data_IF_564723185554
#
_entry.id   IF_564723185554
#
_cell.length_a   1.000
_cell.length_b   1.000
_cell.length_c   1.000
_cell.angle_alpha   90.00
_cell.angle_beta   90.00
_cell.angle_gamma   90.00
#
_symmetry.space_group_name_H-M   'P 1'
#
loop_
_entity.id
_entity.type
_entity.pdbx_description
1 polymer ?
#
# COMPACT_ATOMS: atom_id res chain seq x y z
N UNK A 1 -9.06 -13.61 26.15
CA UNK A 1 -7.79 -12.52 25.20
C UNK A 1 -6.45 -13.31 24.84
N UNK A 2 -6.30 -13.92 25.95
CA UNK A 2 -4.50 -15.19 26.23
C UNK A 2 -4.63 -15.61 24.74
N UNK A 3 -5.37 -15.87 23.40
CA UNK A 3 -5.30 -16.77 22.60
C UNK A 3 -4.97 -16.51 21.40
N UNK A 4 -4.65 -14.96 20.95
CA UNK A 4 -4.62 -14.22 19.57
C UNK A 4 -3.70 -13.63 19.35
N UNK A 5 -2.65 -12.83 20.15
CA UNK A 5 -1.31 -12.49 20.38
C UNK A 5 -0.05 -13.94 20.37
N UNK A 6 0.70 -13.46 19.89
CA UNK A 6 1.94 -14.32 20.33
C UNK A 6 2.94 -13.16 21.09
N UNK A 7 3.30 -14.19 22.13
CA UNK A 7 4.71 -13.41 22.94
C UNK A 7 3.62 -11.75 23.69
N UNK A 8 2.67 -12.11 24.57
CA UNK A 8 2.56 -11.25 25.14
C UNK A 8 3.29 -10.60 26.56
N UNK A 9 3.45 -9.39 26.93
CA UNK A 9 4.71 -9.14 27.53
C UNK A 9 4.18 -8.16 28.89
N UNK A 10 4.42 -8.34 30.47
CA UNK A 10 4.00 -8.15 31.02
C UNK A 10 4.66 -6.66 31.52
N UNK A 11 4.54 -5.65 31.69
CA UNK A 11 5.49 -4.32 32.20
C UNK A 11 5.07 -3.80 33.35
N UNK A 12 5.63 -3.58 34.34
CA UNK A 12 5.23 -2.37 35.48
C UNK A 12 6.13 -1.01 35.35
N UNK A 13 5.15 -0.06 34.67
CA UNK A 13 6.55 0.98 34.21
C UNK A 13 6.45 2.28 35.73
N UNK A 14 7.68 2.40 36.02
CA UNK A 14 7.27 3.56 36.76
C UNK A 14 6.72 4.73 36.69
N UNK A 15 6.08 5.75 37.14
CA UNK A 15 5.87 6.93 36.52
C UNK A 15 4.44 6.72 36.09
N UNK A 16 3.44 5.72 35.70
CA UNK A 16 2.24 5.74 35.14
C UNK A 16 1.49 6.19 36.74
N UNK A 17 0.33 6.85 37.03
CA UNK A 17 -0.44 7.30 38.09
C UNK A 17 -1.88 6.83 37.55
N UNK A 18 -2.35 6.96 36.47
CA UNK A 18 -3.28 5.96 35.76
C UNK A 18 -3.24 4.47 36.56
N UNK A 19 -4.30 3.96 37.17
CA UNK A 19 -4.34 2.82 37.88
C UNK A 19 -4.84 1.43 36.86
N UNK A 20 -6.06 1.96 36.23
CA UNK A 20 -6.73 0.85 35.25
C UNK A 20 -5.25 0.82 33.97
N UNK A 21 -4.59 1.70 33.84
CA UNK A 21 -3.57 0.98 32.72
C UNK A 21 -2.06 0.35 33.48
N UNK A 22 -1.98 0.70 34.55
CA UNK A 22 -0.95 0.48 35.38
C UNK A 22 -1.26 -1.43 35.65
N UNK A 23 -2.54 -1.29 36.02
CA UNK A 23 -3.08 -3.02 35.95
C UNK A 23 -3.17 -3.57 35.08
N UNK A 24 -3.91 -3.26 34.11
CA UNK A 24 -3.57 -3.97 32.71
C UNK A 24 -2.55 -4.02 32.06
N UNK A 25 -1.29 -3.12 32.13
CA UNK A 25 -0.09 -3.58 31.68
C UNK A 25 0.54 -4.52 32.69
N UNK A 26 0.54 -4.33 33.61
CA UNK A 26 1.07 -5.68 34.77
C UNK A 26 0.49 -7.31 35.20
N UNK A 27 -0.77 -7.29 34.93
CA UNK A 27 -1.83 -8.58 34.57
C UNK A 27 -1.97 -8.71 33.27
N UNK A 28 -2.13 -7.96 32.22
CA UNK A 28 -2.72 -8.34 30.82
C UNK A 28 -1.48 -8.77 29.80
N UNK A 29 -1.22 -7.44 30.17
CA UNK A 29 0.17 -7.20 29.18
C UNK A 29 0.38 -6.72 27.61
N UNK A 30 1.02 -6.10 27.37
CA UNK A 30 1.06 -5.80 25.94
C UNK A 30 1.53 -7.03 24.78
N UNK A 31 0.66 -7.17 23.56
CA UNK A 31 1.42 -7.95 22.55
C UNK A 31 2.76 -7.38 22.32
N UNK A 32 3.56 -8.19 21.45
CA UNK A 32 5.04 -7.77 20.92
C UNK A 32 4.79 -7.03 19.76
N UNK A 33 4.08 -7.46 19.14
CA UNK A 33 3.70 -6.99 17.91
C UNK A 33 1.98 -6.93 17.38
N UNK A 34 1.17 -6.14 17.24
CA UNK A 34 -0.21 -6.15 16.29
C UNK A 34 -0.73 -4.87 15.65
N UNK A 35 -1.47 -4.88 14.76
CA UNK A 35 -2.12 -4.02 13.40
C UNK A 35 -1.08 -2.71 13.56
N UNK A 36 0.47 -3.52 13.02
CA UNK A 36 1.32 -2.42 12.64
C UNK A 36 2.45 -1.67 13.86
N UNK A 37 1.79 -2.48 15.09
CA UNK A 37 2.43 -1.15 16.21
C UNK A 37 3.58 -2.66 17.13
N UNK A 38 4.92 -2.03 17.02
CA UNK A 38 5.40 -2.87 17.75
C UNK A 38 5.72 -2.12 19.16
N UNK A 39 5.20 -2.87 20.51
CA UNK A 39 5.29 -2.51 21.17
C UNK A 39 6.23 -2.65 22.32
N UNK A 40 7.01 -1.84 22.62
CA UNK A 40 8.36 -1.59 23.53
C UNK A 40 7.61 -0.41 24.28
N UNK A 41 7.35 -0.70 25.94
CA UNK A 41 7.38 0.26 27.07
C UNK A 41 8.57 1.04 27.16
N UNK A 42 9.01 2.52 27.35
CA UNK A 42 10.15 2.63 27.18
C UNK A 42 10.23 4.12 28.65
N UNK A 43 9.32 4.06 28.50
CA UNK A 43 9.23 5.12 29.56
C UNK A 43 8.75 6.46 28.91
N UNK A 44 9.07 7.93 29.66
CA UNK A 44 9.11 9.42 28.93
C UNK A 44 9.51 9.51 27.86
N UNK A 45 8.91 10.26 26.90
CA UNK A 45 9.40 10.27 25.71
C UNK A 45 10.28 11.66 25.70
N UNK A 46 11.39 11.84 24.96
CA UNK A 46 12.13 13.00 24.62
C UNK A 46 11.52 14.10 24.02
N UNK A 47 10.56 13.45 23.24
CA UNK A 47 9.88 15.02 22.63
C UNK A 47 8.49 15.59 23.01
N UNK A 48 8.37 14.43 23.89
CA UNK A 48 7.51 14.81 24.57
C UNK A 48 6.92 14.38 25.83
N UNK A 49 8.03 15.59 26.82
CA UNK A 49 8.26 14.97 28.03
C UNK A 49 7.09 14.86 29.29
N UNK A 50 5.86 14.94 28.93
CA UNK A 50 4.84 14.67 29.60
C UNK A 50 3.62 13.09 29.13
N UNK A 51 4.49 12.55 28.31
CA UNK A 51 4.05 11.31 28.05
C UNK A 51 4.94 10.09 28.08
N UNK A 52 4.26 8.93 27.83
CA UNK A 52 5.76 8.04 27.97
C UNK A 52 5.68 7.24 26.70
N UNK A 53 6.77 6.74 25.70
CA UNK A 53 5.88 5.88 24.91
C UNK A 53 6.44 4.39 25.38
N UNK A 54 5.22 3.70 24.35
CA UNK A 54 4.89 2.37 24.84
C UNK A 54 4.72 1.67 23.64
N UNK A 55 5.48 2.08 22.52
CA UNK A 55 5.82 1.39 20.77
C UNK A 55 5.99 2.32 19.52
N UNK A 56 5.74 2.05 18.75
CA UNK A 56 6.25 2.48 17.56
C UNK A 56 6.00 1.33 16.44
N UNK A 57 5.67 2.57 15.22
CA UNK A 57 4.66 1.86 13.98
C UNK A 57 5.57 2.73 12.89
N UNK A 58 5.59 1.59 11.61
CA UNK A 58 6.68 2.26 10.47
C UNK A 58 7.80 2.67 10.99
N UNK A 59 8.47 3.51 10.39
CA UNK A 59 9.71 3.95 10.16
C UNK A 59 9.98 5.01 11.30
N UNK A 60 9.14 5.79 11.28
CA UNK A 60 8.53 7.31 12.38
C UNK A 60 7.67 7.41 13.30
N UNK A 61 6.20 6.52 13.29
CA UNK A 61 5.07 6.78 14.10
C UNK A 61 5.87 6.25 15.28
N UNK A 62 5.13 6.80 16.72
CA UNK A 62 5.41 6.43 17.92
C UNK A 62 3.81 6.06 18.76
N UNK A 63 4.05 5.13 19.52
CA UNK A 63 2.50 4.98 20.12
C UNK A 63 3.27 5.88 21.12
N UNK A 64 2.43 6.63 22.29
CA UNK A 64 2.43 7.29 23.47
C UNK A 64 0.93 7.20 24.57
N UNK A 65 1.71 7.62 25.80
CA UNK A 65 0.32 7.03 26.85
C UNK A 65 0.72 8.07 27.65
N UNK A 66 -0.24 9.10 28.16
CA UNK A 66 -0.08 9.60 29.18
C UNK A 66 -0.54 8.93 30.20
N UNK A 67 0.63 9.14 31.43
CA UNK A 67 0.91 7.93 32.35
C UNK A 67 -0.59 8.81 33.75
N UNK A 68 -0.87 10.05 33.31
CA UNK A 68 -1.69 10.43 34.35
C UNK A 68 -3.51 9.74 34.02
N UNK A 69 -3.75 9.92 32.31
CA UNK A 69 -5.01 9.97 32.27
C UNK A 69 -5.28 8.46 31.56
N UNK A 70 -4.20 8.21 31.39
CA UNK A 70 -3.76 6.24 30.22
C UNK A 70 -4.52 6.39 29.16
N UNK A 71 -5.13 7.76 28.47
CA UNK A 71 -4.83 7.85 27.23
C UNK A 71 -3.91 8.00 25.94
N UNK A 72 -4.04 6.85 24.95
CA UNK A 72 -3.23 6.71 24.24
C UNK A 72 -3.06 7.46 22.70
N UNK A 73 -2.07 7.71 22.85
CA UNK A 73 -1.80 9.10 21.07
C UNK A 73 -0.86 8.40 20.33
N UNK A 74 -1.32 8.21 19.00
CA UNK A 74 -0.12 8.09 17.93
C UNK A 74 0.40 9.41 17.40
N UNK A 75 1.54 9.21 17.24
CA UNK A 75 2.48 10.61 16.57
C UNK A 75 3.56 10.26 15.62
N UNK A 76 3.60 11.30 14.23
CA UNK A 76 4.68 11.04 14.04
C UNK A 76 5.86 11.75 13.37
N UNK A 77 6.64 11.53 13.22
CA UNK A 77 7.86 12.44 13.37
C UNK A 77 7.15 14.02 13.06
N UNK A 78 7.50 14.80 14.24
CA UNK A 78 7.26 16.61 13.35
C UNK A 78 6.28 16.61 13.28
N UNK A 79 5.23 15.85 13.53
CA UNK A 79 3.27 16.46 13.89
C UNK A 79 3.50 16.14 15.72
N UNK A 80 2.08 16.77 15.85
CA UNK A 80 1.74 16.81 17.24
C UNK A 80 1.01 15.52 17.55
N UNK A 81 1.12 14.70 19.08
CA UNK A 81 0.11 13.35 19.23
C UNK A 81 -1.27 13.17 19.01
N UNK A 82 -1.57 12.78 18.54
CA UNK A 82 -3.46 12.82 18.19
C UNK A 82 -3.98 11.53 18.45
N UNK A 83 -5.10 11.65 19.20
CA UNK A 83 -5.92 10.66 20.00
C UNK A 83 -5.89 9.40 18.96
N UNK A 84 -5.85 8.31 20.00
CA UNK A 84 -5.41 7.14 19.24
C UNK A 84 -6.52 5.96 20.02
N UNK A 85 -6.45 5.98 21.13
CA UNK A 85 -7.36 5.18 22.16
C UNK A 85 -7.42 5.63 23.36
N UNK A 86 -8.57 5.42 24.06
CA UNK A 86 -8.76 5.83 25.82
C UNK A 86 -8.23 5.22 26.43
N UNK A 87 -7.45 4.17 26.17
CA UNK A 87 -6.57 3.86 26.76
C UNK A 87 -6.46 2.31 26.28
N UNK A 88 -4.98 1.76 27.20
CA UNK A 88 -4.15 0.89 26.54
C UNK A 88 -5.15 -1.05 26.26
N UNK A 89 -6.78 -0.74 27.01
CA UNK A 89 -7.54 -1.90 26.91
C UNK A 89 -7.55 -1.86 25.34
N UNK A 90 -8.47 -0.97 25.29
CA UNK A 90 -8.81 -0.14 23.97
C UNK A 90 -7.89 -0.36 22.88
N UNK A 91 -6.74 0.14 23.05
CA UNK A 91 -5.63 0.04 22.27
C UNK A 91 -5.40 -1.46 21.84
N UNK A 92 -5.20 -2.43 22.82
CA UNK A 92 -5.22 -3.49 22.77
C UNK A 92 -6.13 -4.46 21.86
N UNK A 93 -7.00 -4.12 21.95
CA UNK A 93 -8.82 -4.59 21.27
C UNK A 93 -8.52 -4.03 20.14
N UNK A 94 -8.57 -2.62 19.39
CA UNK A 94 -8.23 -2.32 17.96
C UNK A 94 -7.22 -3.13 17.55
N UNK A 95 -6.19 -3.15 17.88
CA UNK A 95 -5.04 -4.04 17.36
C UNK A 95 -5.59 -5.31 16.97
N UNK A 96 -6.17 -5.83 17.76
CA UNK A 96 -7.00 -7.61 17.21
C UNK A 96 -7.46 -7.24 16.58
N UNK A 97 -8.66 -6.15 16.39
CA UNK A 97 -9.59 -5.92 15.35
C UNK A 97 -9.12 -5.58 13.92
N UNK A 98 -8.15 -4.90 13.87
CA UNK A 98 -7.11 -4.36 12.75
C UNK A 98 -6.66 -5.62 12.00
N UNK A 99 -6.01 -7.11 13.12
CA UNK A 99 -5.46 -8.28 13.00
C UNK A 99 -6.56 -9.21 12.44
N UNK A 100 -7.56 -9.10 12.93
CA UNK A 100 -8.93 -9.73 11.94
C UNK A 100 -8.95 -9.45 10.35
N UNK A 101 -8.38 -8.41 9.95
CA UNK A 101 -8.02 -8.10 8.30
C UNK A 101 -7.13 -8.55 7.84
N UNK A 102 -5.91 -8.79 8.25
CA UNK A 102 -4.28 -9.28 8.19
C UNK A 102 -4.27 -10.32 7.81
N UNK A 103 -5.10 -11.61 7.86
CA UNK A 103 -5.11 -12.90 7.82
C UNK A 103 -5.75 -13.71 6.70
N UNK A 104 -5.25 -14.82 6.14
CA UNK A 104 -6.03 -15.88 5.60
C UNK A 104 -6.90 -16.54 5.62
N UNK A 105 -8.27 -15.88 6.47
CA UNK A 105 -9.31 -16.21 7.04
C UNK A 105 -10.56 -15.07 6.43
N UNK A 106 -11.29 -15.64 5.50
CA UNK A 106 -12.59 -14.23 5.64
C UNK A 106 -12.80 -13.43 6.32
N UNK A 107 -12.65 -12.08 6.24
CA UNK A 107 -13.03 -11.07 7.26
C UNK A 107 -14.11 -11.21 7.74
N UNK A 108 -13.75 -11.36 9.22
CA UNK A 108 -15.01 -11.20 10.23
C UNK A 108 -15.95 -10.53 9.99
N UNK A 109 -15.40 -9.12 9.98
CA UNK A 109 -16.24 -7.68 10.26
C UNK A 109 -15.56 -7.13 9.14
N UNK A 110 -16.56 -6.28 8.39
CA UNK A 110 -16.12 -5.15 7.31
C UNK A 110 -15.67 -4.14 7.96
N UNK A 111 -15.11 -3.28 6.95
CA UNK A 111 -14.84 -1.30 7.23
C UNK A 111 -15.64 -1.08 8.20
N UNK A 112 -17.49 -1.21 7.70
CA UNK A 112 -18.02 -0.15 8.18
C UNK A 112 -18.52 -0.76 9.84
N UNK A 113 -18.59 -2.07 9.85
CA UNK A 113 -18.61 -2.50 11.42
C UNK A 113 -17.36 -2.02 12.13
N UNK A 114 -16.28 -2.34 11.64
CA UNK A 114 -15.11 -1.87 12.49
C UNK A 114 -15.08 -0.15 13.07
N UNK A 115 -15.37 0.80 11.75
CA UNK A 115 -15.67 1.96 12.17
C UNK A 115 -17.30 2.29 12.96
N UNK A 116 -18.12 1.85 12.57
CA UNK A 116 -19.30 1.49 13.54
C UNK A 116 -19.28 1.50 14.93
N UNK A 117 -18.37 0.39 15.51
CA UNK A 117 -17.43 -0.30 16.62
C UNK A 117 -17.32 0.71 17.55
N UNK A 118 -16.10 1.55 16.74
CA UNK A 118 -15.55 2.36 16.81
C UNK A 118 -15.87 3.56 17.53
N UNK A 119 -16.68 4.21 16.97
CA UNK A 119 -17.75 5.37 17.06
C UNK A 119 -18.53 4.92 18.41
N UNK A 120 -18.79 3.69 18.26
CA UNK A 120 -19.79 3.38 19.31
C UNK A 120 -19.12 3.30 20.88
N UNK A 121 -17.83 2.58 21.14
CA UNK A 121 -16.59 2.69 21.60
C UNK A 121 -15.81 3.78 22.31
N UNK A 122 -15.55 4.33 21.35
CA UNK A 122 -14.44 5.67 21.35
C UNK A 122 -14.82 6.72 20.60
N UNK A 123 -15.87 7.63 21.06
CA UNK A 123 -16.83 8.44 20.08
C UNK A 123 -15.99 10.02 20.27
N UNK A 124 -15.51 10.08 21.37
CA UNK A 124 -13.95 11.16 21.06
C UNK A 124 -13.10 10.90 20.20
N UNK A 125 -12.83 9.91 19.76
CA UNK A 125 -11.42 10.07 18.78
C UNK A 125 -11.67 11.09 17.53
N UNK A 126 -10.79 11.61 17.18
CA UNK A 126 -10.78 12.22 15.83
C UNK A 126 -11.17 11.40 14.77
N UNK A 127 -11.93 11.39 13.74
CA UNK A 127 -12.37 10.43 12.66
C UNK A 127 -11.02 10.69 11.39
N UNK A 128 -10.50 11.73 11.25
CA UNK A 128 -9.57 12.14 10.72
C UNK A 128 -7.89 11.84 11.05
N UNK A 129 -7.23 11.62 10.78
CA UNK A 129 -5.84 11.79 10.71
C UNK A 129 -5.19 10.55 12.40
N UNK A 130 -6.45 10.07 12.90
CA UNK A 130 -6.32 9.04 13.61
C UNK A 130 -5.53 7.76 13.16
N UNK A 131 -5.17 7.07 13.85
CA UNK A 131 -4.78 5.50 13.13
C UNK A 131 -5.38 4.87 13.25
N UNK A 132 -6.68 4.50 13.98
CA UNK A 132 -7.71 3.58 13.61
C UNK A 132 -8.41 3.39 12.66
N UNK A 133 -9.18 4.38 12.46
CA UNK A 133 -10.12 4.49 11.30
C UNK A 133 -9.08 4.31 9.78
N UNK A 134 -7.83 5.16 9.80
CA UNK A 134 -6.86 4.84 8.56
C UNK A 134 -6.58 3.24 8.88
N UNK A 135 -6.20 2.54 9.87
CA UNK A 135 -5.58 1.45 9.76
C UNK A 135 -6.61 -0.19 9.60
N UNK A 136 -8.11 0.64 9.68
CA UNK A 136 -9.20 -0.49 8.98
C UNK A 136 -9.36 -0.21 7.86
N UNK A 137 -9.38 1.31 6.98
CA UNK A 137 -9.63 0.70 5.54
C UNK A 137 -8.41 0.51 4.76
N UNK A 138 -7.26 0.48 5.17
CA UNK A 138 -6.32 0.07 4.52
C UNK A 138 -5.85 -1.39 4.62
N UNK A 139 -6.36 -1.59 5.93
CA UNK A 139 -6.31 -2.76 6.22
C UNK A 139 -7.45 -3.84 5.37
N UNK A 140 -8.01 -3.63 4.66
CA UNK A 140 -9.27 -4.19 3.81
C UNK A 140 -8.57 -4.21 2.14
N UNK A 141 -7.34 -3.75 1.98
CA UNK A 141 -6.64 -4.42 0.38
C UNK A 141 -5.74 -5.47 0.70
N UNK A 142 -5.68 -5.85 1.85
CA UNK A 142 -4.82 -7.29 2.08
C UNK A 142 -5.75 -8.53 1.86
N UNK A 143 -7.00 -8.51 2.78
CA UNK A 143 -7.71 -9.68 2.08
C UNK A 143 -8.20 -9.39 0.38
N UNK A 144 -7.94 -8.67 -0.42
CA UNK A 144 -8.26 -8.26 -1.59
C UNK A 144 -7.46 -8.62 -2.25
N UNK A 145 -5.67 -8.59 -1.68
CA UNK A 145 -4.53 -9.53 -2.62
C UNK A 145 -5.00 -11.06 -2.31
N UNK A 146 -5.63 -11.22 -3.25
CA UNK A 146 -5.85 -13.00 -3.17
C UNK A 146 -4.60 -13.45 -4.45
N UNK A 147 -4.09 -14.67 -3.98
CA UNK A 147 -3.03 -14.83 -5.11
C UNK A 147 -3.32 -15.22 -6.31
N UNK A 148 -3.18 -15.30 -7.48
CA UNK A 148 -3.08 -15.46 -8.97
C UNK A 148 -2.87 -16.48 -9.37
N UNK A 149 -3.23 -16.99 -10.71
CA UNK A 149 -2.97 -18.36 -11.25
C UNK A 149 -1.85 -18.35 -11.94
N UNK A 150 -0.40 -18.04 -11.36
CA UNK A 150 0.60 -17.78 -12.41
C UNK A 150 1.04 -16.44 -11.81
N UNK A 151 0.33 -15.71 -11.67
CA UNK A 151 0.28 -14.34 -11.62
C UNK A 151 0.64 -14.18 -10.09
N UNK A 152 1.16 -12.72 -9.28
CA UNK A 152 0.83 -12.75 -8.03
C UNK A 152 -0.17 -12.37 -7.25
N UNK A 153 -1.01 -11.98 -7.96
CA UNK A 153 -2.52 -11.52 -7.91
C UNK A 153 -3.49 -12.11 -8.46
N UNK A 154 -4.45 -12.19 -8.37
CA UNK A 154 -5.96 -12.59 -9.13
C UNK A 154 -6.65 -10.91 -9.03
N UNK A 155 -7.09 -10.56 -10.63
CA UNK A 155 -7.41 -9.49 -10.68
C UNK A 155 -9.18 -10.10 -11.14
N UNK A 156 -9.78 -8.85 -10.60
CA UNK A 156 -11.34 -8.94 -10.59
C UNK A 156 -12.11 -8.21 -11.57
N UNK A 157 -12.98 -8.43 -12.07
CA UNK A 157 -13.97 -7.28 -13.12
C UNK A 157 -14.11 -6.05 -11.78
N UNK A 158 -14.57 -6.36 -10.61
CA UNK A 158 -14.62 -5.45 -10.23
C UNK A 158 -13.44 -4.10 -10.02
N UNK A 159 -12.31 -4.68 -9.63
CA UNK A 159 -11.31 -3.93 -9.57
C UNK A 159 -10.92 -3.43 -10.78
N UNK A 160 -10.94 -3.66 -12.12
CA UNK A 160 -10.85 -3.41 -13.08
C UNK A 160 -11.72 -1.91 -13.57
N UNK A 161 -13.05 -2.35 -13.48
CA UNK A 161 -13.91 -1.28 -13.22
C UNK A 161 -13.70 0.44 -12.68
N UNK A 162 -13.53 0.22 -11.46
CA UNK A 162 -12.97 0.79 -10.54
C UNK A 162 -11.50 1.42 -11.32
N UNK A 163 -10.66 0.88 -12.11
CA UNK A 163 -9.18 1.48 -12.40
C UNK A 163 -9.72 2.25 -14.08
N UNK A 164 -10.58 1.13 -14.72
CA UNK A 164 -10.36 1.63 -16.03
C UNK A 164 -11.70 2.50 -16.13
N UNK A 165 -11.53 3.53 -17.14
CA UNK A 165 -12.11 4.85 -17.78
C UNK A 165 -12.77 4.03 -19.22
N UNK A 166 -11.62 3.63 -19.82
CA UNK A 166 -12.03 3.09 -21.56
C UNK A 166 -12.88 1.79 -21.36
N UNK A 167 -13.69 1.43 -22.23
CA UNK A 167 -13.89 -0.06 -22.68
C UNK A 167 -12.15 -0.58 -23.04
N UNK A 168 -11.42 -0.78 -22.63
CA UNK A 168 -10.24 -1.60 -23.16
C UNK A 168 -10.93 -3.17 -23.06
N UNK A 169 -10.78 -3.94 -24.08
CA UNK A 169 -10.58 -5.41 -24.44
C UNK A 169 -9.23 -5.92 -24.77
N UNK A 170 -8.73 -6.95 -24.02
CA UNK A 170 -7.68 -7.71 -24.13
C UNK A 170 -7.00 -7.79 -25.48
N UNK A 171 -5.99 -8.36 -25.88
CA UNK A 171 -5.65 -8.14 -27.14
C UNK A 171 -5.81 -9.70 -27.53
N UNK A 172 -5.85 -9.42 -29.36
CA UNK A 172 -6.45 -10.90 -29.62
C UNK A 172 -5.07 -11.47 -29.95
N UNK A 173 -5.16 -12.83 -29.18
CA UNK A 173 -3.70 -14.01 -29.02
C UNK A 173 -2.56 -13.44 -30.23
N UNK A 174 -3.34 -13.07 -31.83
CA UNK A 174 -2.23 -12.94 -32.82
C UNK A 174 -1.85 -11.56 -32.95
N UNK A 175 -2.10 -10.88 -32.30
CA UNK A 175 -1.67 -9.43 -31.56
C UNK A 175 -0.53 -9.60 -31.17
N UNK A 176 -0.69 -10.31 -29.94
CA UNK A 176 0.29 -9.98 -28.89
C UNK A 176 1.96 -10.51 -29.62
N UNK A 177 2.91 -9.95 -29.19
CA UNK A 177 4.66 -10.17 -29.06
C UNK A 177 4.72 -11.35 -29.08
N UNK A 178 5.39 -12.34 -30.05
CA UNK A 178 5.95 -14.00 -30.13
C UNK A 178 7.10 -13.17 -28.43
N UNK A 179 7.90 -12.78 -28.45
CA UNK A 179 8.64 -12.50 -27.08
C UNK A 179 7.74 -12.32 -25.91
N UNK A 180 6.36 -12.54 -25.69
CA UNK A 180 5.80 -13.16 -24.46
C UNK A 180 5.91 -14.49 -24.21
N UNK A 181 6.45 -15.18 -23.99
CA UNK A 181 6.54 -16.74 -23.31
C UNK A 181 5.82 -16.43 -21.91
N UNK A 182 5.77 -16.01 -21.26
CA UNK A 182 5.44 -16.20 -19.92
C UNK A 182 3.83 -15.84 -20.07
N UNK A 183 3.51 -17.61 -19.75
CA UNK A 183 2.43 -17.53 -20.09
C UNK A 183 1.08 -16.89 -19.46
N UNK A 184 1.06 -16.52 -17.96
CA UNK A 184 0.56 -16.47 -17.31
C UNK A 184 -0.05 -14.64 -17.29
N UNK A 185 1.22 -13.59 -17.88
CA UNK A 185 1.22 -13.02 -18.69
C UNK A 185 0.38 -12.64 -20.23
N UNK A 186 0.53 -13.23 -20.95
CA UNK A 186 -0.52 -13.74 -21.81
C UNK A 186 -1.62 -13.63 -21.84
N UNK A 187 -2.01 -14.51 -21.44
CA UNK A 187 -3.51 -14.79 -20.56
C UNK A 187 -4.18 -13.77 -20.37
N UNK A 188 -3.19 -12.62 -19.31
CA UNK A 188 -3.48 -11.48 -18.64
C UNK A 188 -3.64 -10.20 -19.68
N UNK A 189 -2.80 -10.09 -20.94
CA UNK A 189 -2.74 -9.41 -21.62
C UNK A 189 -4.33 -9.64 -22.82
N UNK A 190 -4.47 -10.62 -23.33
CA UNK A 190 -5.48 -11.16 -23.84
C UNK A 190 -6.67 -11.25 -23.16
N UNK A 191 -6.83 -11.69 -21.98
CA UNK A 191 -8.14 -11.35 -20.85
C UNK A 191 -8.56 -9.89 -20.91
N UNK A 192 -7.87 -9.06 -20.23
CA UNK A 192 -8.08 -7.60 -19.34
C UNK A 192 -7.28 -6.73 -20.16
N UNK A 193 -5.66 -6.90 -21.05
CA UNK A 193 -5.28 -6.11 -21.82
C UNK A 193 -4.55 -5.12 -21.13
N UNK A 194 -4.13 -4.27 -21.58
CA UNK A 194 -3.28 -2.74 -20.74
C UNK A 194 -4.39 -1.96 -19.84
N UNK A 195 -3.48 -2.00 -18.66
CA UNK A 195 -4.47 -0.75 -17.80
C UNK A 195 -4.20 0.36 -18.24
N UNK A 196 -5.28 1.06 -18.71
CA UNK A 196 -5.66 2.58 -19.30
C UNK A 196 -5.78 4.02 -18.21
N UNK A 197 -5.41 3.68 -16.88
CA UNK A 197 -6.28 4.69 -16.08
C UNK A 197 -4.64 5.12 -15.08
N UNK A 198 -4.01 5.81 -15.23
CA UNK A 198 -3.91 6.31 -14.22
C UNK A 198 -3.37 8.33 -15.17
N UNK A 199 -3.19 9.98 -14.37
CA UNK A 199 -3.08 10.66 -15.07
C UNK A 199 -1.19 10.67 -15.36
N UNK A 200 -0.74 9.71 -15.09
CA UNK A 200 0.80 9.06 -15.54
C UNK A 200 1.11 8.22 -16.88
N UNK A 201 -0.51 7.26 -16.52
CA UNK A 201 -0.02 6.32 -17.49
C UNK A 201 -0.72 6.55 -18.84
N UNK A 202 -0.13 6.84 -19.60
CA UNK A 202 -0.74 7.27 -21.40
C UNK A 202 -0.29 5.71 -21.59
N UNK A 203 -1.24 5.07 -22.71
CA UNK A 203 -1.27 3.91 -23.31
C UNK A 203 -0.93 4.65 -24.84
N UNK A 204 0.03 3.89 -25.56
CA UNK A 204 -0.30 4.58 -26.69
C UNK A 204 -0.82 4.70 -27.59
N UNK A 205 -1.17 5.53 -28.54
CA UNK A 205 -2.25 4.87 -29.76
C UNK A 205 -1.33 3.57 -30.27
N UNK A 206 -2.26 2.53 -29.72
CA UNK A 206 -1.84 1.24 -29.68
C UNK A 206 -2.85 0.68 -31.08
N UNK A 207 -2.34 1.36 -32.36
CA UNK A 207 -2.74 1.09 -33.30
C UNK A 207 -2.51 -0.87 -33.43
N UNK A 208 -3.94 -1.62 -33.22
CA UNK A 208 -4.03 -2.87 -32.99
C UNK A 208 -3.17 -3.75 -32.56
N UNK A 209 -1.79 -3.46 -32.22
CA UNK A 209 -0.81 -4.40 -31.59
C UNK A 209 0.20 -3.41 -30.28
N UNK A 210 0.83 -4.83 -29.46
CA UNK A 210 2.19 -4.54 -28.63
C UNK A 210 3.06 -4.33 -29.40
N UNK A 211 4.31 -3.45 -28.66
CA UNK A 211 5.39 -3.37 -29.56
C UNK A 211 6.27 -3.88 -28.68
N UNK A 212 7.14 -4.59 -28.98
CA UNK A 212 8.69 -4.78 -28.49
C UNK A 212 9.35 -3.17 -27.98
N UNK A 213 10.45 -3.42 -27.31
CA UNK A 213 11.15 -2.21 -27.13
C UNK A 213 12.07 -2.23 -28.01
N UNK A 214 12.38 -3.00 -28.62
CA UNK A 214 13.20 -2.49 -29.70
C UNK A 214 12.47 -2.41 -30.89
N UNK A 215 11.03 -2.58 -31.09
CA UNK A 215 10.30 -1.97 -32.17
C UNK A 215 10.10 -0.11 -31.84
N UNK A 216 9.83 -0.36 -30.81
CA UNK A 216 9.59 1.28 -30.36
C UNK A 216 10.53 1.97 -30.37
N UNK A 217 11.93 1.61 -29.51
CA UNK A 217 12.61 2.38 -30.10
C UNK A 217 13.54 2.92 -31.57
N UNK A 218 13.24 2.03 -32.35
CA UNK A 218 13.61 2.04 -33.89
C UNK A 218 12.66 2.82 -34.51
N UNK A 219 11.07 3.05 -34.34
CA UNK A 219 10.11 3.89 -34.36
C UNK A 219 10.37 5.60 -34.42
N UNK A 220 10.78 5.47 -33.28
CA UNK A 220 11.53 6.72 -32.13
C UNK A 220 12.30 7.45 -33.02
N UNK A 221 13.74 6.98 -33.11
CA UNK A 221 14.79 7.08 -33.45
C UNK A 221 14.71 7.35 -34.77
N UNK A 222 13.22 6.76 -36.10
CA UNK A 222 12.85 7.14 -37.54
C UNK A 222 12.53 8.69 -37.58
N UNK A 223 11.85 8.96 -36.47
CA UNK A 223 10.47 10.08 -36.22
C UNK A 223 11.79 10.92 -35.71
N UNK A 224 13.08 10.74 -35.56
CA UNK A 224 14.05 11.78 -35.56
C UNK A 224 14.44 12.15 -33.68
N UNK A 225 13.99 11.25 -32.71
CA UNK A 225 14.56 11.24 -31.50
C UNK A 225 15.52 10.80 -31.53
N UNK A 226 16.45 11.09 -30.41
CA UNK A 226 18.27 10.67 -30.36
C UNK A 226 18.01 9.98 -28.91
N UNK A 227 17.53 8.48 -29.22
CA UNK A 227 17.34 8.07 -27.55
C UNK A 227 18.94 6.82 -27.87
N UNK A 228 19.05 6.44 -26.57
CA UNK A 228 19.89 5.64 -26.01
C UNK A 228 19.40 4.19 -27.13
N UNK A 229 20.56 2.84 -27.34
CA UNK A 229 20.45 1.52 -28.28
C UNK A 229 19.47 1.31 -27.21
N UNK A 230 18.62 0.35 -27.69
CA UNK A 230 17.76 -0.42 -26.98
C UNK A 230 18.54 -1.30 -26.45
N UNK A 231 17.97 -1.81 -25.04
CA UNK A 231 19.14 -3.05 -24.67
C UNK A 231 19.36 -4.55 -25.04
N UNK A 232 20.35 -5.19 -24.95
CA UNK A 232 19.96 -6.36 -24.94
C UNK A 232 19.25 -7.33 -24.88
N UNK A 233 18.12 -7.87 -25.47
CA UNK A 233 17.13 -8.93 -25.71
C UNK A 233 16.03 -7.95 -25.63
N UNK A 234 15.74 -6.88 -26.26
CA UNK A 234 14.68 -5.49 -26.07
C UNK A 234 13.60 -6.32 -27.14
N UNK A 235 13.55 -7.24 -27.70
CA UNK A 235 12.83 -8.05 -28.24
C UNK A 235 11.62 -8.72 -26.95
N UNK A 236 12.23 -8.80 -26.32
CA UNK A 236 11.00 -9.75 -25.12
C UNK A 236 10.62 -8.41 -24.21
N UNK A 237 10.98 -7.57 -23.99
CA UNK A 237 10.66 -6.17 -23.64
C UNK A 237 9.57 -5.88 -24.46
N UNK A 238 8.52 -5.67 -23.61
CA UNK A 238 7.28 -5.54 -24.52
C UNK A 238 6.73 -3.88 -24.04
N UNK A 239 6.50 -3.08 -24.30
CA UNK A 239 5.89 -1.83 -24.21
C UNK A 239 4.93 -1.43 -23.99
N UNK A 240 4.29 -1.81 -22.49
CA UNK A 240 2.89 -1.63 -22.11
C UNK A 240 1.88 -0.24 -22.30
N UNK A 241 2.69 0.72 -22.47
CA UNK A 241 2.56 2.14 -21.47
C UNK A 241 3.48 3.18 -21.71
N UNK A 242 3.23 4.43 -21.07
CA UNK A 242 3.80 4.97 -20.85
C UNK A 242 4.15 5.73 -19.25
N UNK A 243 4.98 6.17 -18.47
CA UNK A 243 4.74 6.94 -16.98
C UNK A 243 5.95 7.79 -17.41
N UNK A 244 4.78 8.80 -16.65
CA UNK A 244 5.33 10.41 -16.99
C UNK A 244 6.07 10.91 -18.54
N UNK A 245 6.54 11.64 -18.27
CA UNK A 245 7.49 12.44 -19.96
C UNK A 245 8.37 11.52 -19.80
N UNK A 246 9.20 10.53 -20.53
CA UNK A 246 10.28 10.12 -20.61
C UNK A 246 10.85 9.03 -20.16
N UNK A 247 9.61 8.42 -20.04
CA UNK A 247 10.08 6.89 -19.32
C UNK A 247 8.44 5.78 -20.04
N UNK A 248 9.18 4.58 -20.61
CA UNK A 248 8.54 3.77 -21.02
C UNK A 248 7.98 2.59 -20.59
N UNK A 249 6.68 1.70 -19.44
CA UNK A 249 6.32 0.87 -18.99
C UNK A 249 6.53 -0.02 -19.93
N UNK A 250 7.19 -1.39 -19.13
CA UNK A 250 7.85 -2.77 -20.42
C UNK A 250 7.43 -3.56 -19.10
N UNK A 251 6.95 -4.25 -19.87
CA UNK A 251 6.95 -6.29 -19.32
C UNK A 251 8.38 -7.05 -19.65
N UNK A 252 8.70 -7.89 -18.87
CA UNK A 252 9.81 -8.72 -19.40
C UNK A 252 9.06 -10.56 -20.16
N UNK A 253 8.87 -10.15 -21.50
CA UNK A 253 7.78 -11.64 -21.98
C UNK A 253 8.17 -12.60 -21.39
N UNK A 254 9.20 -12.94 -20.39
CA UNK A 254 10.01 -14.22 -20.42
C UNK A 254 9.07 -14.37 -18.81
N UNK A 255 9.16 -13.40 -17.82
CA UNK A 255 9.20 -13.37 -16.51
C UNK A 255 7.90 -12.74 -16.13
N UNK A 256 7.43 -11.79 -16.49
CA UNK A 256 6.07 -11.07 -16.22
C UNK A 256 6.60 -9.67 -15.31
N UNK A 257 7.92 -9.94 -15.27
CA UNK A 257 8.41 -8.71 -14.61
C UNK A 257 8.20 -7.00 -15.22
N UNK A 258 7.96 -6.38 -14.86
CA UNK A 258 6.92 -4.98 -15.18
C UNK A 258 8.48 -4.00 -14.51
N UNK A 259 8.78 -3.17 -15.41
CA UNK A 259 10.03 -2.66 -15.52
C UNK A 259 9.52 -1.72 -15.90
N UNK A 260 10.22 -0.23 -15.62
CA UNK A 260 10.31 1.29 -16.14
C UNK A 260 11.79 1.44 -17.04
N UNK A 261 11.41 1.71 -18.46
CA UNK A 261 12.74 2.35 -18.97
C UNK A 261 12.90 3.93 -19.43
N UNK A 262 13.87 3.85 -18.90
CA UNK A 262 14.13 5.48 -18.78
C UNK A 262 14.81 5.78 -20.17
N UNK A 263 14.46 6.87 -20.91
CA UNK A 263 14.38 7.02 -22.73
C UNK A 263 15.78 7.60 -22.73
N UNK A 264 16.34 8.25 -21.72
CA UNK A 264 17.22 9.35 -21.85
C UNK A 264 18.33 8.45 -21.52
N UNK A 265 18.49 7.52 -20.88
CA UNK A 265 19.60 6.93 -19.15
C UNK A 265 19.62 5.61 -19.96
N UNK A 266 18.75 5.33 -20.89
CA UNK A 266 18.38 3.73 -21.24
C UNK A 266 18.29 2.85 -19.94
N UNK A 267 18.61 3.10 -18.74
CA UNK A 267 18.46 2.04 -17.76
C UNK A 267 17.11 1.67 -17.65
N UNK A 268 17.11 0.37 -17.21
CA UNK A 268 15.73 -0.93 -16.84
C UNK A 268 15.75 -0.90 -15.43
N UNK A 269 14.34 -0.37 -14.73
CA UNK A 269 14.47 0.05 -13.19
C UNK A 269 13.07 -1.22 -12.98
N UNK A 270 13.01 -1.94 -11.92
CA UNK A 270 11.91 -2.88 -11.56
C UNK A 270 10.76 -1.99 -10.87
N UNK A 271 9.96 -1.75 -11.52
CA UNK A 271 8.49 -1.26 -11.02
C UNK A 271 7.56 -1.98 -10.65
N UNK A 272 6.74 -3.49 -10.47
CA UNK A 272 6.02 -3.91 -9.95
C UNK A 272 6.72 -5.50 -10.38
N UNK A 273 6.43 -6.41 -9.37
CA UNK A 273 6.38 -7.95 -9.51
C UNK A 273 5.61 -8.49 -10.50
N UNK A 274 4.53 -7.99 -11.22
CA UNK A 274 3.98 -8.41 -12.38
C UNK A 274 2.77 -7.58 -12.41
N UNK A 275 2.08 -7.73 -13.82
CA UNK A 275 1.06 -6.82 -14.36
C UNK A 275 0.04 -7.27 -13.49
N UNK A 276 -0.34 -8.26 -12.90
CA UNK A 276 -1.87 -8.10 -11.62
C UNK A 276 -0.90 -7.00 -10.54
N UNK A 277 0.20 -6.97 -10.01
CA UNK A 277 0.10 -6.32 -8.88
C UNK A 277 0.48 -4.70 -9.47
N UNK A 278 0.64 -4.74 -10.26
CA UNK A 278 0.31 -3.23 -11.11
C UNK A 278 -0.93 -2.90 -10.87
N UNK A 279 -1.76 -3.54 -11.53
CA UNK A 279 -2.90 -3.12 -11.76
C UNK A 279 -3.70 -3.14 -10.41
N UNK A 280 -3.07 -3.98 -9.30
CA UNK A 280 -3.59 -3.85 -7.86
C UNK A 280 -3.25 -3.13 -6.97
N UNK A 281 -2.03 -2.12 -7.31
CA UNK A 281 -1.84 -1.10 -6.68
C UNK A 281 -2.39 0.39 -7.33
N UNK A 282 -2.83 0.49 -8.41
CA UNK A 282 -3.45 1.69 -9.00
C UNK A 282 -5.11 1.51 -8.57
N UNK A 283 -5.35 0.06 -8.65
CA UNK A 283 -6.98 -0.06 -7.91
C UNK A 283 -6.77 0.24 -6.37
N UNK A 284 -5.86 -0.32 -5.54
CA UNK A 284 -5.70 0.10 -4.14
C UNK A 284 -5.54 1.82 -3.88
N UNK A 285 -4.82 2.43 -4.70
CA UNK A 285 -5.08 4.10 -4.50
C UNK A 285 -6.40 4.57 -5.01
N UNK A 286 -6.99 4.39 -6.22
CA UNK A 286 -8.55 5.04 -6.55
C UNK A 286 -9.42 4.11 -5.60
N UNK A 287 -9.81 2.76 -4.83
CA UNK A 287 -10.43 2.44 -3.96
C UNK A 287 -10.05 3.20 -2.53
N UNK A 288 -8.97 3.58 -2.08
CA UNK A 288 -8.79 4.18 -0.75
C UNK A 288 -8.93 5.75 -1.25
N UNK A 289 -8.78 6.31 -2.20
CA UNK A 289 -9.49 7.38 -2.55
C UNK A 289 -11.17 7.27 -2.30
N UNK A 290 -11.64 6.46 -2.61
CA UNK A 290 -13.56 6.55 -2.73
C UNK A 290 -13.67 6.00 -1.47
N UNK A 291 -12.85 5.24 -0.89
CA UNK A 291 -13.17 5.16 0.77
C UNK A 291 -13.05 6.20 1.59
N UNK A 292 -12.25 7.17 1.32
CA UNK A 292 -11.78 8.57 2.32
C UNK A 292 -12.63 9.16 1.98
N UNK A 293 -13.19 9.69 0.56
CA UNK A 293 -14.46 10.21 0.12
C UNK A 293 -15.78 9.75 0.79
N UNK A 294 -16.10 8.74 1.10
CA UNK A 294 -17.08 8.21 1.57
C UNK A 294 -17.34 8.52 2.85
N UNK A 295 -16.27 8.17 3.64
CA UNK A 295 -15.94 8.24 5.32
C UNK A 295 -15.83 9.36 6.11
N UNK A 296 -15.48 10.10 4.86
CA UNK A 296 -14.75 11.50 5.31
C UNK A 296 -13.49 11.69 6.15
N UNK A 297 -12.61 10.03 6.04
CA UNK A 297 -11.42 10.05 6.56
C UNK A 297 -10.36 11.01 5.34
N UNK A 298 -9.87 12.25 6.13
CA UNK A 298 -8.68 12.52 5.52
C UNK A 298 -7.53 11.44 5.61
N UNK A 299 -6.93 11.43 4.74
CA UNK A 299 -5.51 10.93 4.10
C UNK A 299 -3.84 11.51 4.45
N UNK A 300 -3.95 11.60 5.67
CA UNK A 300 -3.05 13.02 6.30
C UNK A 300 -2.13 12.12 7.60
N UNK A 301 -1.07 12.39 7.81
CA UNK A 301 0.35 11.33 8.97
C UNK A 301 0.10 10.20 8.49
N UNK A 302 -0.06 9.33 9.66
CA UNK A 302 -0.45 7.87 10.05
C UNK A 302 -0.57 7.37 8.47
N UNK A 303 -1.61 7.48 7.42
CA UNK A 303 -1.71 6.89 6.07
C UNK A 303 -0.55 6.53 5.43
N UNK A 304 0.66 7.50 5.69
CA UNK A 304 1.97 7.12 4.52
C UNK A 304 2.68 6.24 4.91
N UNK A 305 2.26 5.70 6.61
CA UNK A 305 2.88 4.84 7.24
C UNK A 305 2.46 3.14 6.95
N UNK A 306 1.31 3.27 6.80
CA UNK A 306 -0.03 2.06 6.86
C UNK A 306 0.31 2.03 5.22
N UNK A 307 -0.20 2.38 4.59
CA UNK A 307 -0.25 2.29 3.00
C UNK A 307 1.07 1.66 2.67
N UNK A 308 2.39 2.32 3.16
CA UNK A 308 3.42 1.83 2.43
C UNK A 308 3.53 -0.02 3.02
N UNK A 309 3.25 -0.26 4.57
CA UNK A 309 3.92 -1.41 5.04
C UNK A 309 2.21 -2.51 4.20
N UNK A 310 1.12 -2.34 3.77
CA UNK A 310 0.27 -2.69 3.14
C UNK A 310 0.59 -3.17 2.23
N UNK A 311 1.07 -2.15 1.22
CA UNK A 311 1.39 -2.56 -0.55
C UNK A 311 3.45 -2.77 -0.48
N UNK A 312 3.81 -2.85 0.34
CA UNK A 312 5.03 -3.49 0.68
C UNK A 312 5.62 -5.24 0.76
N UNK A 313 4.16 -5.49 1.79
CA UNK A 313 3.71 -7.11 1.92
C UNK A 313 3.25 -7.56 0.49
N UNK A 314 2.10 -6.72 -0.56
CA UNK A 314 1.72 -7.33 -1.24
C UNK A 314 2.66 -6.85 -2.69
N UNK A 315 3.68 -6.01 -2.88
CA UNK A 315 4.51 -6.24 -3.85
C UNK A 315 5.65 -5.39 -3.61
N UNK A 316 6.32 -6.65 -2.92
CA UNK A 316 7.87 -6.40 -2.62
C UNK A 316 8.91 -5.76 -3.61
N UNK A 317 9.02 -5.91 -5.20
CA UNK A 317 9.13 -5.06 -6.10
C UNK A 317 8.82 -3.59 -6.07
N UNK A 318 7.77 -3.20 -6.03
CA UNK A 318 7.23 -1.63 -6.32
C UNK A 318 8.11 -1.20 -5.37
N UNK A 319 8.28 -2.02 -3.75
CA UNK A 319 8.46 -1.01 -2.27
C UNK A 319 10.12 -1.79 -2.23
N UNK A 320 10.61 -2.50 -2.58
CA UNK A 320 12.33 -2.50 -2.51
C UNK A 320 12.86 -1.31 -1.89
N UNK A 321 12.79 -0.12 -3.05
CA UNK A 321 13.29 1.25 -2.04
C UNK A 321 12.82 2.05 -1.57
N UNK A 322 13.17 2.71 -0.63
CA UNK A 322 12.72 4.02 0.02
C UNK A 322 11.79 4.97 -1.06
N UNK A 323 13.05 4.88 -1.93
CA UNK A 323 12.66 5.96 -3.13
C UNK A 323 12.34 5.45 -4.68
N UNK A 324 12.08 4.61 -4.68
CA UNK A 324 11.92 3.62 -5.83
C UNK A 324 10.52 4.48 -6.24
N UNK A 325 9.89 4.45 -7.65
CA UNK A 325 9.17 4.54 -7.98
C UNK A 325 7.89 5.12 -7.79
N UNK A 326 7.04 4.07 -6.93
CA UNK A 326 5.74 3.57 -6.00
C UNK A 326 5.96 4.66 -4.49
N UNK A 327 6.88 4.03 -4.09
CA UNK A 327 6.79 5.12 -3.10
C UNK A 327 6.93 6.62 -3.42
N UNK A 328 7.84 7.10 -4.08
CA UNK A 328 7.41 8.79 -4.47
C UNK A 328 6.38 9.11 -4.80
N UNK A 329 5.88 8.13 -5.68
CA UNK A 329 4.26 9.02 -6.73
C UNK A 329 3.53 8.87 -5.37
N UNK A 330 3.27 7.73 -5.13
CA UNK A 330 2.23 7.34 -4.04
C UNK A 330 2.36 8.36 -2.47
N UNK A 331 3.58 8.28 -2.18
CA UNK A 331 3.52 8.40 -0.60
C UNK A 331 4.07 10.67 -0.88
N UNK A 332 4.62 11.14 -2.07
CA UNK A 332 4.71 12.33 -2.06
C UNK A 332 3.51 13.26 -2.30
N UNK A 333 2.93 14.48 -1.69
CA UNK A 333 2.31 14.73 -2.06
C UNK A 333 2.30 15.87 -3.11
N UNK A 334 3.38 15.88 -3.93
CA UNK A 334 4.08 16.69 -4.97
C UNK A 334 3.48 16.03 -5.93
N UNK A 335 3.09 15.02 -6.35
CA UNK A 335 2.57 14.40 -7.46
C UNK A 335 1.28 13.98 -7.51
N UNK A 336 0.31 14.51 -6.73
CA UNK A 336 -0.77 14.78 -6.83
C UNK A 336 -1.90 13.04 -6.81
N UNK A 337 -1.03 11.88 -6.06
CA UNK A 337 -0.85 11.06 -6.32
C UNK A 337 -1.53 10.52 -4.80
N UNK A 338 -0.90 11.33 -3.97
CA UNK A 338 -1.56 11.29 -2.84
C UNK A 338 -3.02 11.80 -2.39
N UNK A 339 -3.82 10.83 -1.72
CA UNK A 339 -5.24 11.77 -1.69
C UNK A 339 -5.65 12.87 -0.80
N UNK A 340 -6.21 13.65 -1.67
CA UNK A 340 -6.62 15.03 -1.17
C UNK A 340 -7.10 15.85 0.28
#
# INVERSE_FOLDING_TARGET
MSQWFTGVERHTPSGITHEPTRRFLAEVGLPRTAALIRFAPEGPDATWPGLHRIGAYGDRGRVLLDPGTGQVYSCERGSRPVAMSVDVSALVRDAHLAEDLRYDREPRRTVDELLALLAATEPELPATGSFWPTAFVMGQLRPAAVSGDGLALRITDEMLALVYVREIRGFPEESLPAGITHGPTRRFLHATGVIDTWACLEVPDLEERLLTLAEATARRNEEGEELPDAPPDAEHLIVVGYILEDTDLVVDGRTGLVLLWEQYEGELTPCSTDLSTLAFTLWAVDHVRAEGRRTGLRMDGVWKTIIRDVLSDIDPVAWAETWGFWPNLILDDANGIGPD
#
